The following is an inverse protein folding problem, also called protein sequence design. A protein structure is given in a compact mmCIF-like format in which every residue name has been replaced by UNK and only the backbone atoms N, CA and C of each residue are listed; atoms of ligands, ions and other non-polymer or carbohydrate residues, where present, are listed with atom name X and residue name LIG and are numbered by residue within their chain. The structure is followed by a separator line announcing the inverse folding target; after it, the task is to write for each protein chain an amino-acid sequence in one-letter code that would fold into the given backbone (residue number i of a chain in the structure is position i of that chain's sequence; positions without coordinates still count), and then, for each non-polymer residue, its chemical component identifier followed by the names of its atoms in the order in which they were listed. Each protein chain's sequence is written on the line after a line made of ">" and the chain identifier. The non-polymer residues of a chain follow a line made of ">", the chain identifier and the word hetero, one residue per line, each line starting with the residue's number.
data_IF_711593501042
#
_entry.id   IF_711593501042
#
_cell.length_a   1.000
_cell.length_b   1.000
_cell.length_c   1.000
_cell.angle_alpha   90.00
_cell.angle_beta   90.00
_cell.angle_gamma   90.00
#
_symmetry.space_group_name_H-M   'P 1'
#
loop_
_entity.id
_entity.type
_entity.pdbx_description
1 polymer ?
#
# COMPACT_ATOMS: atom_id res chain seq x y z
N UNK A 1 8.37 -7.69 11.62
CA UNK A 1 8.04 -7.11 10.46
C UNK A 1 7.39 -5.45 10.82
N UNK A 2 8.07 -4.34 10.40
CA UNK A 2 7.07 -3.38 10.12
C UNK A 2 7.14 -2.97 8.34
N UNK A 3 5.59 -2.01 8.40
CA UNK A 3 4.96 -2.28 7.58
C UNK A 3 5.02 -0.51 7.22
N UNK A 4 5.23 0.31 6.42
CA UNK A 4 4.75 1.75 6.41
C UNK A 4 4.38 1.82 5.10
N UNK A 5 3.53 2.77 5.13
CA UNK A 5 2.62 3.76 3.90
C UNK A 5 3.32 5.33 4.25
N UNK A 6 3.49 5.48 2.77
CA UNK A 6 4.69 6.51 2.60
C UNK A 6 5.69 7.14 4.21
N UNK A 7 6.23 6.70 4.32
CA UNK A 7 6.57 6.49 5.23
C UNK A 7 6.56 6.62 6.72
N UNK A 8 4.85 6.71 7.25
CA UNK A 8 4.63 6.49 8.39
C UNK A 8 3.85 4.79 8.65
N UNK A 9 4.02 4.22 10.24
CA UNK A 9 3.79 2.97 10.48
C UNK A 9 2.48 2.97 10.30
N UNK A 10 2.29 1.44 9.37
CA UNK A 10 0.87 1.36 9.42
C UNK A 10 1.09 0.23 10.61
N UNK A 11 -0.45 0.61 10.86
CA UNK A 11 -1.02 -0.30 12.46
C UNK A 11 -2.56 -1.10 11.82
N UNK A 12 -2.11 -2.54 12.53
CA UNK A 12 -3.51 -3.45 11.91
C UNK A 12 -4.30 -2.63 12.41
N UNK A 13 -5.45 -2.95 11.32
CA UNK A 13 -6.76 -2.38 11.13
C UNK A 13 -7.78 -3.16 10.86
N UNK A 14 -9.16 -3.34 10.53
CA UNK A 14 -10.05 -3.60 10.02
C UNK A 14 -9.73 -3.69 8.32
N UNK A 15 -9.02 -2.39 7.70
CA UNK A 15 -8.56 -2.36 6.90
C UNK A 15 -7.44 -2.62 6.36
N UNK A 16 -6.41 -2.09 6.92
CA UNK A 16 -4.89 -3.00 7.09
C UNK A 16 -4.65 -4.77 7.98
N UNK A 17 -4.53 -5.73 6.98
CA UNK A 17 -4.13 -6.47 8.03
C UNK A 17 -2.81 -7.44 7.93
N UNK A 18 -2.27 -7.81 9.20
CA UNK A 18 -0.60 -8.02 9.12
C UNK A 18 -0.72 -9.71 9.08
N UNK A 19 -0.31 -9.98 8.17
CA UNK A 19 0.18 -12.05 8.85
C UNK A 19 1.28 -12.31 8.79
N UNK A 20 1.55 -12.98 9.26
CA UNK A 20 2.67 -13.59 9.55
C UNK A 20 2.57 -15.58 9.72
N UNK A 21 3.46 -16.20 8.33
CA UNK A 21 3.06 -17.36 8.52
C UNK A 21 3.77 -18.44 9.52
N UNK A 22 4.17 -19.86 9.16
CA UNK A 22 5.28 -20.64 9.75
C UNK A 22 5.85 -20.66 9.11
N UNK A 23 5.88 -20.68 7.91
CA UNK A 23 7.21 -20.50 6.96
C UNK A 23 8.08 -19.04 7.16
N UNK A 24 7.68 -18.73 7.96
CA UNK A 24 8.16 -17.07 7.96
C UNK A 24 8.15 -16.18 7.08
N UNK A 25 6.86 -16.18 6.47
CA UNK A 25 6.74 -15.13 5.09
C UNK A 25 5.42 -13.68 5.88
N UNK A 26 5.67 -13.08 5.72
CA UNK A 26 4.99 -11.21 6.44
C UNK A 26 4.19 -11.02 5.31
N UNK A 27 2.95 -10.80 4.87
CA UNK A 27 2.01 -10.12 4.21
C UNK A 27 1.40 -9.10 4.90
N UNK A 28 1.08 -8.00 3.79
CA UNK A 28 0.23 -6.61 4.21
C UNK A 28 -0.81 -7.12 3.47
N UNK A 29 -2.11 -6.99 3.69
CA UNK A 29 -3.53 -7.25 2.97
C UNK A 29 -3.98 -5.60 3.61
N UNK A 30 -4.90 -5.35 2.11
CA UNK A 30 -5.27 -3.77 1.96
C UNK A 30 -7.31 -4.56 2.25
N UNK A 31 -8.14 -4.17 2.35
CA UNK A 31 -9.39 -4.56 2.18
C UNK A 31 -10.02 -3.63 1.57
N UNK A 32 -11.09 -3.53 0.16
CA UNK A 32 -11.45 -2.30 0.08
C UNK A 32 -10.78 -1.35 0.01
N UNK A 33 -9.83 -2.30 -1.20
CA UNK A 33 -8.80 -0.57 -1.91
C UNK A 33 -9.68 0.39 -2.61
N UNK A 34 -9.25 1.76 -1.91
CA UNK A 34 -9.74 3.11 -2.86
C UNK A 34 -8.45 3.58 -2.99
N UNK A 35 -8.88 5.31 -3.29
CA UNK A 35 -7.91 6.27 -3.70
C UNK A 35 -7.01 6.83 -3.12
N UNK A 36 -7.38 6.74 -1.36
CA UNK A 36 -6.63 6.79 -0.15
C UNK A 36 -5.50 5.51 -0.34
N UNK A 37 -5.50 4.53 -0.79
CA UNK A 37 -4.44 3.44 -0.80
C UNK A 37 -3.48 3.73 -1.98
N UNK A 38 -3.42 4.97 -2.37
CA UNK A 38 -2.56 5.08 -3.26
C UNK A 38 -1.00 5.41 -2.75
N UNK A 39 -0.24 4.73 -2.67
CA UNK A 39 0.84 4.92 -1.47
C UNK A 39 1.87 4.04 -1.82
N UNK A 40 2.77 4.59 -1.58
CA UNK A 40 4.45 3.44 -1.33
C UNK A 40 4.30 2.98 -0.10
N UNK A 41 4.55 1.58 -0.06
CA UNK A 41 4.84 0.51 0.69
C UNK A 41 5.82 -0.27 0.83
N UNK A 42 6.05 0.25 2.47
CA UNK A 42 7.35 -0.04 2.58
C UNK A 42 7.39 -1.53 4.03
N UNK A 43 8.41 -2.62 3.36
CA UNK A 43 8.48 -3.58 4.58
C UNK A 43 9.69 -3.31 5.21
N UNK A 44 9.71 -3.68 6.58
CA UNK A 44 11.26 -3.61 6.54
C UNK A 44 11.40 -4.64 8.34
N UNK A 45 12.60 -5.28 8.40
CA UNK A 45 12.47 -6.74 8.95
C UNK A 45 13.78 -6.38 9.53
N UNK A 46 14.12 -6.16 11.01
CA UNK A 46 14.96 -5.82 11.76
C UNK A 46 15.20 -6.96 12.82
N UNK A 47 16.99 -7.44 12.82
CA UNK A 47 17.22 -7.95 14.28
C UNK A 47 18.70 -7.38 14.82
N UNK A 48 18.91 -8.30 15.92
CA UNK A 48 20.05 -7.64 16.54
C UNK A 48 20.93 -7.56 15.47
N UNK A 49 21.24 -8.01 14.02
CA UNK A 49 22.84 -7.74 13.57
C UNK A 49 22.27 -6.65 12.66
N UNK A 50 21.08 -6.28 11.92
CA UNK A 50 20.99 -5.11 11.24
C UNK A 50 19.65 -5.35 10.37
N UNK A 51 19.35 -4.70 9.21
CA UNK A 51 18.30 -4.97 8.89
C UNK A 51 17.71 -5.00 7.24
N UNK A 52 16.88 -5.42 6.85
CA UNK A 52 16.37 -5.88 5.27
C UNK A 52 15.49 -5.06 4.77
N UNK A 53 14.87 -3.75 4.04
CA UNK A 53 13.96 -3.46 3.61
C UNK A 53 13.40 -4.12 1.99
N UNK A 54 12.16 -3.79 1.46
CA UNK A 54 11.64 -3.92 0.55
C UNK A 54 10.37 -3.00 0.20
N UNK A 55 10.31 -2.57 -0.87
CA UNK A 55 9.18 -1.53 -1.20
C UNK A 55 8.42 -1.39 -2.55
N UNK A 56 7.36 -1.24 -2.61
CA UNK A 56 6.75 -1.34 -3.51
C UNK A 56 5.54 -0.08 -3.91
N UNK A 57 4.87 0.00 -5.31
CA UNK A 57 4.25 1.40 -5.19
C UNK A 57 2.49 0.96 -5.57
N UNK A 58 1.74 1.54 -4.67
CA UNK A 58 0.39 0.63 -5.34
C UNK A 58 0.05 2.13 -5.97
N UNK A 59 -0.40 1.88 -7.16
CA UNK A 59 -1.25 3.38 -8.09
C UNK A 59 -2.91 2.46 -8.21
N UNK A 60 -3.70 3.56 -7.62
CA UNK A 60 -5.09 2.85 -7.89
C UNK A 60 -5.69 4.02 -9.00
N UNK A 61 -5.97 3.34 -10.47
CA UNK A 61 -7.10 3.86 -11.21
C UNK A 61 -8.59 3.43 -11.09
N UNK A 62 -9.30 5.13 -10.58
CA UNK A 62 -10.33 4.68 -10.63
C UNK A 62 -11.31 4.96 -12.09
N UNK A 63 -11.51 3.23 -12.30
CA UNK A 63 -12.38 3.46 -14.16
C UNK A 63 -13.62 4.85 -13.70
N UNK A 64 -12.90 6.27 -13.88
CA UNK A 64 -13.82 7.14 -13.75
C UNK A 64 -14.69 6.52 -15.75
N UNK A 65 -15.67 6.75 -15.75
CA UNK A 65 -16.77 6.88 -17.07
C UNK A 65 -16.12 8.38 -17.49
N UNK A 66 -16.33 8.30 -18.80
CA UNK A 66 -15.89 9.15 -19.83
C UNK A 66 -16.54 10.41 -19.33
N UNK A 67 -15.44 11.57 -18.68
CA UNK A 67 -15.41 13.20 -19.10
C UNK A 67 -15.39 13.88 -20.33
N UNK A 68 -17.06 13.84 -20.65
CA UNK A 68 -17.17 14.48 -21.89
C UNK A 68 -16.14 15.88 -21.66
N UNK A 69 -15.21 15.71 -22.84
CA UNK A 69 -14.31 17.05 -22.86
C UNK A 69 -15.61 18.29 -23.94
N UNK A 70 -15.33 19.37 -23.34
CA UNK A 70 -16.75 19.95 -23.55
C UNK A 70 -15.70 20.74 -24.75
N UNK A 71 -16.29 20.64 -26.23
CA UNK A 71 -15.54 21.17 -27.17
C UNK A 71 -15.43 22.56 -26.72
N UNK A 72 -14.85 23.24 -26.55
CA UNK A 72 -14.99 24.99 -26.83
C UNK A 72 -14.54 25.30 -28.47
N UNK A 73 -15.86 25.48 -29.46
CA UNK A 73 -16.11 26.17 -30.43
C UNK A 73 -15.78 27.80 -30.85
N UNK A 74 -14.27 27.76 -30.99
CA UNK A 74 -14.43 29.15 -31.95
C UNK A 74 -14.40 28.52 -33.12
#
# INVERSE_FOLDING_TARGET
>A
VVWYKDDQPIKETRHFQIDYDEDGNCSLVISEVNGDDDAKYTCKAMNSVGEATCTAELIVEVMGGEEEEEEEEE
#
